data_IF_515572093409
#
_entry.id   IF_515572093409
#
_cell.length_a   1.000
_cell.length_b   1.000
_cell.length_c   1.000
_cell.angle_alpha   90.00
_cell.angle_beta   90.00
_cell.angle_gamma   90.00
#
_symmetry.space_group_name_H-M   'P 1'
#
loop_
_entity.id
_entity.type
_entity.pdbx_description
1 polymer ?
#
# COMPACT_ATOMS: atom_id res chain seq x y z
N UNK A 1 4.20 -0.01 12.56
CA UNK A 1 3.12 0.95 12.23
C UNK A 1 1.76 0.64 11.77
N UNK A 2 1.38 0.50 13.26
CA UNK A 2 -0.20 0.00 12.91
C UNK A 2 -1.49 0.86 11.55
N UNK A 3 -0.75 2.30 11.36
CA UNK A 3 -1.91 2.81 10.99
C UNK A 3 -1.67 2.54 10.05
N UNK A 4 -0.53 2.46 9.11
CA UNK A 4 -0.42 2.33 7.71
C UNK A 4 -1.47 1.83 6.77
N UNK A 5 -1.52 0.56 7.23
CA UNK A 5 -3.14 -0.36 6.33
C UNK A 5 -4.15 0.07 6.70
N UNK A 6 -4.34 0.92 8.26
CA UNK A 6 -5.72 1.52 8.01
C UNK A 6 -5.91 2.19 6.96
N UNK A 7 -4.74 3.31 6.55
CA UNK A 7 -4.85 4.67 5.52
C UNK A 7 -5.37 4.34 4.31
N UNK A 8 -4.48 2.93 4.04
CA UNK A 8 -4.73 1.97 3.00
C UNK A 8 -6.15 1.59 2.30
N UNK A 9 -6.64 1.04 3.76
CA UNK A 9 -8.17 0.44 3.56
C UNK A 9 -8.92 2.11 3.42
N UNK A 10 -9.28 2.70 4.33
CA UNK A 10 -9.70 3.95 4.13
C UNK A 10 -9.62 4.11 2.48
N UNK A 11 -8.33 4.68 1.93
CA UNK A 11 -8.20 5.09 0.66
C UNK A 11 -8.59 3.90 -0.31
N UNK A 12 -9.04 2.58 0.18
CA UNK A 12 -10.12 1.95 -0.87
C UNK A 12 -10.92 1.76 -0.99
N UNK A 13 -11.83 2.27 0.21
CA UNK A 13 -13.07 2.38 0.44
C UNK A 13 -13.91 2.70 -1.23
N UNK A 14 -13.43 3.98 -1.73
CA UNK A 14 -13.97 4.05 -3.17
C UNK A 14 -14.36 3.04 -4.04
N UNK A 15 -13.14 2.26 -4.11
CA UNK A 15 -12.82 1.13 -4.85
C UNK A 15 -13.57 -0.02 -4.68
N UNK A 16 -14.08 -0.18 -3.35
CA UNK A 16 -14.92 -0.96 -2.96
C UNK A 16 -16.59 -0.68 -3.33
N UNK A 17 -16.70 0.76 -2.75
CA UNK A 17 -18.30 1.06 -3.50
C UNK A 17 -18.46 0.51 -4.88
N UNK A 18 -17.64 1.20 -5.63
CA UNK A 18 -17.88 0.72 -6.95
C UNK A 18 -17.94 -0.45 -7.47
N UNK A 19 -17.22 -1.60 -6.95
CA UNK A 19 -17.07 -2.62 -6.88
C UNK A 19 -18.40 -3.64 -6.50
N UNK A 20 -18.73 -3.00 -5.23
CA UNK A 20 -20.02 -3.25 -5.14
C UNK A 20 -21.07 -2.91 -5.28
N UNK A 21 -21.13 -1.88 -5.99
CA UNK A 21 -22.51 -1.20 -7.09
C UNK A 21 -21.99 -2.72 -8.24
N UNK A 22 -21.24 -2.93 -9.14
CA UNK A 22 -20.74 -3.46 -10.44
C UNK A 22 -21.49 -5.39 -9.83
N UNK A 23 -21.16 -5.47 -8.96
CA UNK A 23 -21.78 -7.23 -8.30
C UNK A 23 -23.20 -7.08 -7.76
N UNK A 24 -23.79 -5.81 -7.34
CA UNK A 24 -25.13 -5.42 -7.50
C UNK A 24 -25.75 -5.29 -8.50
N UNK A 25 -25.39 -5.02 -9.78
CA UNK A 25 -25.70 -4.83 -10.95
C UNK A 25 -25.50 -6.26 -12.02
N UNK A 26 -24.76 -7.05 -11.72
CA UNK A 26 -24.29 -8.15 -12.11
C UNK A 26 -25.70 -8.95 -11.53
N UNK A 27 -25.40 -8.86 -10.21
CA UNK A 27 -26.91 -10.04 -9.46
C UNK A 27 -28.21 -9.52 -9.90
N UNK A 28 -28.62 -8.22 -10.48
CA UNK A 28 -29.70 -7.92 -10.88
C UNK A 28 -29.93 -7.80 -12.31
N UNK A 29 -28.99 -8.01 -13.04
CA UNK A 29 -29.18 -8.52 -14.56
C UNK A 29 -29.52 -9.52 -14.97
N UNK A 30 -30.54 -10.40 -14.79
CA UNK A 30 -30.67 -11.71 -15.03
C UNK A 30 -31.08 -11.89 -16.85
N UNK A 31 -30.98 -10.99 -17.19
CA UNK A 31 -31.09 -11.38 -18.95
C UNK A 31 -29.98 -11.61 -19.41
N UNK A 32 -28.80 -11.26 -19.10
CA UNK A 32 -27.54 -11.69 -19.18
C UNK A 32 -26.68 -12.64 -18.60
N UNK A 33 -26.38 -13.85 -19.25
CA UNK A 33 -25.79 -14.66 -18.81
C UNK A 33 -24.20 -15.46 -18.66
N UNK A 34 -24.07 -15.94 -17.93
CA UNK A 34 -22.16 -16.38 -17.84
C UNK A 34 -21.27 -15.23 -17.51
N UNK A 35 -20.51 -15.25 -17.91
CA UNK A 35 -19.48 -14.01 -17.75
C UNK A 35 -19.82 -12.37 -18.29
N UNK A 36 -20.68 -12.54 -19.02
CA UNK A 36 -21.79 -11.21 -19.89
C UNK A 36 -22.34 -10.54 -18.32
N UNK A 37 -22.64 -10.86 -17.68
CA UNK A 37 -23.08 -10.35 -16.26
C UNK A 37 -22.49 -9.43 -15.97
N UNK A 38 -20.89 -9.74 -15.80
CA UNK A 38 -20.43 -8.84 -14.61
C UNK A 38 -19.10 -8.02 -15.39
N UNK A 39 -19.65 -6.47 -15.39
CA UNK A 39 -19.00 -5.81 -15.97
C UNK A 39 -18.22 -4.42 -15.05
N UNK A 40 -17.46 -3.91 -14.99
CA UNK A 40 -16.90 -3.04 -14.30
C UNK A 40 -18.08 -1.94 -14.65
N UNK A 41 -18.13 -0.71 -14.25
CA UNK A 41 -19.15 0.31 -14.69
C UNK A 41 -17.90 1.39 -14.93
N UNK A 42 -18.63 2.33 -15.81
CA UNK A 42 -17.54 3.34 -16.47
C UNK A 42 -17.66 4.41 -15.72
N UNK A 43 -16.74 4.97 -15.18
CA UNK A 43 -16.64 6.31 -14.55
C UNK A 43 -17.67 7.88 -15.18
N UNK A 44 -17.87 7.87 -16.32
CA UNK A 44 -18.61 8.91 -17.02
C UNK A 44 -19.61 8.16 -16.89
N UNK A 45 -20.87 6.97 -16.92
CA UNK A 45 -21.78 6.26 -16.49
C UNK A 45 -22.14 6.70 -14.76
N UNK A 46 -21.19 6.57 -14.05
CA UNK A 46 -21.55 7.12 -12.56
C UNK A 46 -21.72 8.31 -12.48
N UNK A 47 -20.92 9.21 -13.22
CA UNK A 47 -21.35 10.83 -13.57
C UNK A 47 -22.62 11.14 -14.05
N UNK A 48 -22.98 10.59 -15.32
CA UNK A 48 -24.26 10.99 -15.77
C UNK A 48 -25.44 9.97 -14.90
N UNK A 49 -25.21 9.13 -14.24
CA UNK A 49 -26.91 8.95 -13.72
C UNK A 49 -26.74 9.36 -12.08
N UNK A 50 -25.97 9.96 -11.35
CA UNK A 50 -25.81 10.53 -10.00
C UNK A 50 -25.70 12.03 -9.95
N UNK A 51 -25.15 12.52 -10.93
CA UNK A 51 -24.84 14.20 -11.21
C UNK A 51 -25.11 14.51 -12.78
N UNK A 52 -26.10 14.51 -13.24
CA UNK A 52 -26.62 14.60 -14.87
C UNK A 52 -26.58 16.03 -14.96
N UNK A 53 -26.50 17.43 -14.31
CA UNK A 53 -26.89 18.38 -14.45
C UNK A 53 -24.91 18.96 -14.03
N UNK A 54 -24.37 18.06 -13.42
CA UNK A 54 -23.29 18.84 -13.60
C UNK A 54 -22.56 18.33 -14.97
N UNK A 55 -22.65 16.74 -15.49
CA UNK A 55 -22.14 16.66 -16.46
C UNK A 55 -22.72 17.06 -17.62
N UNK A 56 -23.65 17.53 -17.58
CA UNK A 56 -24.65 18.63 -19.04
C UNK A 56 -23.55 19.62 -18.96
N UNK A 57 -23.47 20.59 -17.83
CA UNK A 57 -22.85 21.69 -17.72
C UNK A 57 -21.27 21.98 -17.88
N UNK A 58 -20.77 20.52 -17.74
CA UNK A 58 -19.30 20.61 -17.86
C UNK A 58 -19.01 19.83 -19.55
N UNK A 59 -20.01 19.38 -20.27
CA UNK A 59 -20.13 19.26 -22.06
C UNK A 59 -20.47 20.50 -22.52
N UNK A 60 -21.18 21.19 -21.71
CA UNK A 60 -21.60 22.83 -22.45
C UNK A 60 -20.58 23.69 -22.25
N UNK A 61 -19.80 23.93 -21.30
CA UNK A 61 -18.94 24.78 -21.07
C UNK A 61 -17.51 24.61 -21.26
N UNK A 62 -16.92 23.38 -21.65
CA UNK A 62 -15.92 23.15 -22.15
C UNK A 62 -15.25 22.59 -23.73
N UNK A 63 -14.31 23.17 -23.82
CA UNK A 63 -14.15 23.33 -25.72
C UNK A 63 -13.90 21.90 -25.94
N UNK A 64 -14.94 21.57 -27.10
CA UNK A 64 -15.24 20.30 -27.65
C UNK A 64 -13.95 19.40 -27.66
N UNK A 65 -12.68 20.41 -28.13
CA UNK A 65 -11.40 19.47 -28.86
C UNK A 65 -10.92 19.08 -27.31
N UNK A 66 -10.90 19.52 -26.20
CA UNK A 66 -10.69 19.11 -24.54
C UNK A 66 -11.33 18.70 -24.42
N UNK A 67 -12.56 18.56 -24.28
CA UNK A 67 -13.57 17.20 -24.33
C UNK A 67 -13.48 16.21 -24.41
N UNK A 68 -13.35 15.78 -26.09
CA UNK A 68 -13.27 14.54 -27.03
C UNK A 68 -11.79 14.50 -26.57
N UNK A 69 -10.50 14.98 -26.57
CA UNK A 69 -9.34 14.45 -26.34
C UNK A 69 -8.98 14.20 -25.05
N UNK A 70 -9.30 14.42 -23.76
CA UNK A 70 -8.98 14.51 -22.52
C UNK A 70 -9.92 14.04 -21.73
N UNK A 71 -11.14 14.27 -21.40
CA UNK A 71 -12.38 13.93 -20.59
C UNK A 71 -13.06 12.81 -20.94
N UNK A 72 -13.31 12.76 -22.43
CA UNK A 72 -14.27 11.53 -22.59
C UNK A 72 -13.29 10.28 -22.35
N UNK A 73 -11.98 10.15 -22.29
CA UNK A 73 -11.28 9.06 -22.72
C UNK A 73 -10.85 8.78 -21.60
N UNK A 74 -11.28 9.62 -20.71
CA UNK A 74 -10.79 9.53 -18.81
C UNK A 74 -12.09 8.78 -18.29
N UNK A 75 -13.36 8.87 -18.62
CA UNK A 75 -14.73 9.04 -18.24
C UNK A 75 -15.18 7.52 -18.64
N UNK A 76 -14.20 7.15 -19.75
CA UNK A 76 -14.43 5.69 -20.46
C UNK A 76 -13.62 4.66 -19.25
N UNK A 77 -12.88 5.00 -18.70
CA UNK A 77 -12.13 3.86 -17.86
C UNK A 77 -12.87 3.67 -16.69
N UNK A 78 -13.06 2.31 -16.71
CA UNK A 78 -13.54 2.00 -15.41
C UNK A 78 -13.56 3.14 -14.02
N UNK A 79 -14.63 3.08 -13.25
CA UNK A 79 -14.55 3.34 -12.09
C UNK A 79 -14.05 2.88 -11.27
N UNK A 80 -13.43 1.63 -11.05
CA UNK A 80 -12.99 0.31 -9.84
C UNK A 80 -11.35 0.90 -10.20
N UNK A 81 -10.95 1.15 -11.50
CA UNK A 81 -9.78 1.62 -11.88
C UNK A 81 -9.27 2.40 -11.25
N UNK A 82 -9.95 3.60 -11.64
CA UNK A 82 -9.80 4.82 -11.30
C UNK A 82 -9.71 5.37 -9.76
N UNK A 83 -10.29 4.76 -9.15
CA UNK A 83 -10.59 4.60 -7.66
C UNK A 83 -9.19 3.67 -6.69
N UNK A 84 -9.15 3.04 -7.57
CA UNK A 84 -7.67 2.25 -6.77
C UNK A 84 -6.31 2.89 -6.85
N UNK A 85 -6.30 4.06 -7.96
CA UNK A 85 -5.28 5.09 -8.29
C UNK A 85 -4.61 5.37 -6.76
N UNK A 86 -5.71 6.11 -6.15
CA UNK A 86 -5.20 6.81 -4.68
C UNK A 86 -3.97 5.78 -3.95
N UNK A 87 -5.05 4.81 -3.37
CA UNK A 87 -4.44 3.58 -2.70
C UNK A 87 -3.23 3.16 -2.97
N UNK A 88 -2.92 2.52 -4.60
CA UNK A 88 -1.75 2.29 -4.89
C UNK A 88 -1.00 3.62 -5.20
N UNK A 89 -1.02 4.75 -5.56
CA UNK A 89 0.18 6.02 -5.44
C UNK A 89 0.73 5.88 -3.76
N UNK A 90 -0.26 5.52 -2.72
CA UNK A 90 0.03 5.45 -1.74
C UNK A 90 1.38 4.51 -1.47
N UNK A 91 0.79 3.63 -1.64
CA UNK A 91 1.67 1.78 -1.25
C UNK A 91 2.95 2.32 -1.91
N UNK A 92 2.82 2.62 -3.61
CA UNK A 92 4.31 2.43 -4.20
C UNK A 92 5.28 3.84 -3.20
N UNK A 93 4.78 4.93 -2.86
CA UNK A 93 5.17 6.00 -2.27
C UNK A 93 5.75 5.48 -0.95
N UNK A 94 4.94 4.75 -0.27
CA UNK A 94 5.56 3.83 1.00
C UNK A 94 6.35 2.92 0.61
N UNK A 95 6.21 2.07 -0.36
CA UNK A 95 7.44 1.29 -0.36
C UNK A 95 8.38 1.60 -1.26
N UNK A 96 8.70 3.00 -2.10
CA UNK A 96 9.81 3.72 -2.03
C UNK A 96 10.67 4.59 -0.77
N UNK A 97 9.52 4.44 0.25
CA UNK A 97 10.40 4.88 1.47
C UNK A 97 10.95 4.12 1.98
N UNK A 98 10.43 2.93 2.14
CA UNK A 98 11.02 1.59 2.61
C UNK A 98 12.13 1.54 1.92
N UNK A 99 12.16 1.33 0.89
CA UNK A 99 13.37 0.79 -0.22
C UNK A 99 14.51 1.55 0.56
N UNK A 100 14.41 3.10 0.20
CA UNK A 100 15.10 4.13 0.53
C UNK A 100 15.92 4.26 1.77
N UNK A 101 15.47 3.56 2.87
CA UNK A 101 15.00 3.52 4.05
C UNK A 101 15.12 5.21 4.81
N UNK A 102 13.82 6.35 4.02
CA UNK A 102 13.81 7.12 4.50
C UNK A 102 12.83 7.31 5.82
N UNK A 103 12.44 8.33 6.00
CA UNK A 103 11.97 8.85 7.57
C UNK A 103 11.39 7.73 8.23
N UNK A 104 10.62 6.93 8.85
CA UNK A 104 10.63 6.11 9.84
C UNK A 104 11.14 4.55 9.55
N UNK A 105 11.94 4.63 8.57
CA UNK A 105 12.44 3.21 7.77
C UNK A 105 13.88 3.13 8.03
N UNK A 106 14.48 4.65 8.31
CA UNK A 106 15.67 4.75 8.73
C UNK A 106 17.00 3.71 9.66
N UNK A 107 17.74 3.10 8.93
CA UNK A 107 18.12 2.26 8.58
C UNK A 107 17.61 0.58 8.07
N UNK A 108 16.84 0.87 7.06
CA UNK A 108 16.30 -0.84 7.11
C UNK A 108 15.89 -0.66 5.42
N UNK A 109 16.24 0.50 5.10
CA UNK A 109 16.59 0.50 3.07
C UNK A 109 17.56 -0.51 3.07
N UNK A 110 17.84 -0.29 1.65
CA UNK A 110 18.57 -1.25 1.23
C UNK A 110 19.80 -1.28 1.26
N UNK A 111 20.01 -2.18 2.20
CA UNK A 111 21.70 -2.56 3.05
C UNK A 111 21.70 -3.48 1.80
N UNK A 112 22.78 -3.11 1.20
CA UNK A 112 23.83 -4.33 0.48
C UNK A 112 24.52 -5.00 1.31
N UNK A 113 24.16 -6.15 1.59
CA UNK A 113 25.11 -7.29 2.29
C UNK A 113 25.78 -6.76 2.71
N UNK A 114 26.53 -6.19 4.44
CA UNK A 114 27.65 -5.33 4.76
C UNK A 114 28.98 -6.95 4.70
N UNK A 115 29.06 -7.20 3.88
CA UNK A 115 30.21 -8.01 3.47
C UNK A 115 31.18 -6.50 4.39
N UNK A 116 31.34 -6.84 5.53
CA UNK A 116 32.18 -6.37 6.52
C UNK A 116 32.26 -5.07 7.37
N UNK A 117 30.93 -5.44 8.01
CA UNK A 117 30.08 -5.38 9.40
C UNK A 117 30.23 -6.11 10.58
N UNK A 118 31.98 -5.72 10.60
CA UNK A 118 32.52 -7.09 12.33
C UNK A 118 31.28 -6.41 13.13
N UNK A 119 31.38 -7.60 13.87
CA UNK A 119 30.13 -7.32 15.25
C UNK A 119 30.91 -6.00 16.35
N UNK A 120 29.94 -5.04 16.45
CA UNK A 120 30.61 -4.38 17.43
C UNK A 120 30.64 -5.53 18.83
N UNK A 121 31.55 -5.90 19.31
CA UNK A 121 31.83 -6.64 20.31
C UNK A 121 31.73 -5.64 21.25
N UNK A 122 30.36 -5.35 22.19
CA UNK A 122 29.65 -4.43 23.37
C UNK A 122 31.19 -5.28 24.39
N UNK A 123 32.06 -3.96 24.43
CA UNK A 123 33.32 -4.56 25.61
C UNK A 123 32.27 -4.12 26.50
N UNK A 124 31.63 -5.06 27.31
CA UNK A 124 31.62 -5.14 28.91
C UNK A 124 32.81 -4.52 29.66
N UNK A 125 32.04 -2.99 29.68
CA UNK A 125 33.25 -2.77 31.73
C UNK A 125 32.70 -2.88 32.30
N UNK A 126 33.49 -3.73 32.69
CA UNK A 126 33.73 -3.91 34.43
C UNK A 126 33.58 -2.69 35.02
N UNK A 127 33.28 -2.67 36.26
CA UNK A 127 34.06 -1.95 37.06
C UNK A 127 33.01 -1.98 38.79
N UNK A 128 33.63 -2.91 39.79
CA UNK A 128 33.25 -2.97 41.25
C UNK A 128 32.31 -2.77 41.85
N UNK A 129 31.50 -4.13 42.68
CA UNK A 129 32.37 -4.91 42.92
C UNK A 129 31.25 -5.91 44.34
N UNK A 130 31.19 -6.94 44.86
CA UNK A 130 31.00 -7.01 46.10
C UNK A 130 31.37 -8.56 46.57
N UNK A 131 32.28 -8.89 47.09
CA UNK A 131 32.38 -10.08 47.95
C UNK A 131 32.05 -11.36 47.97
N UNK A 132 32.58 -12.33 47.28
CA UNK A 132 31.99 -13.92 47.84
C UNK A 132 32.37 -14.77 46.89
N UNK A 133 33.55 -16.03 47.42
CA UNK A 133 33.86 -16.80 47.21
C UNK A 133 34.49 -17.89 46.50
N UNK A 134 35.48 -17.80 46.17
CA UNK A 134 36.35 -19.12 45.93
C UNK A 134 36.54 -19.77 44.94
N UNK A 135 37.67 -19.14 44.06
CA UNK A 135 38.19 -20.21 42.94
C UNK A 135 38.94 -21.11 43.63
N UNK A 136 38.37 -22.41 44.14
CA UNK A 136 39.03 -23.79 44.02
C UNK A 136 40.14 -24.04 43.18
N UNK A 137 41.05 -23.97 43.12
CA UNK A 137 42.17 -24.42 42.21
C UNK A 137 42.23 -26.45 42.70
N UNK A 138 42.23 -27.08 41.41
CA UNK A 138 42.86 -28.97 41.41
C UNK A 138 43.09 -28.93 40.10
N UNK A 139 44.71 -28.61 40.67
CA UNK A 139 45.75 -30.07 39.69
C UNK A 139 45.54 -31.14 39.11
N UNK A 140 46.18 -30.95 37.93
CA UNK A 140 46.88 -32.32 37.02
C UNK A 140 47.01 -33.31 37.70
N UNK A 141 46.28 -34.51 37.42
CA UNK A 141 47.33 -35.79 37.84
C UNK A 141 46.99 -36.75 36.35
N UNK A 142 48.39 -36.59 35.72
CA UNK A 142 49.28 -37.90 34.75
C UNK A 142 48.64 -39.00 35.35
N UNK A 143 48.17 -40.38 34.32
CA UNK A 143 48.28 -41.60 34.46
C UNK A 143 49.65 -42.24 34.47
N UNK A 144 50.13 -43.18 35.60
CA UNK A 144 50.21 -44.38 35.28
C UNK A 144 49.79 -45.60 35.56
#
# INVERSE_FOLDING_TARGET
MPNFLLICFILSLPAFSVLGYDIYMAYNNTELQGTDRFWLTDLGWLWINYMPSSYDWAVDNLDPLVWNGFVDPLLQQSAFYVALVFPAVFIIIYGLMKLLGLGSFKGQGFSLPQFGRKPKVTKKKGDFGFSGAKDKKHTKYKRK
#
